data_IF_898209874321
#
_entry.id   IF_898209874321
#
_cell.length_a   1.000
_cell.length_b   1.000
_cell.length_c   1.000
_cell.angle_alpha   90.00
_cell.angle_beta   90.00
_cell.angle_gamma   90.00
#
_symmetry.space_group_name_H-M   'P 1'
#
loop_
_entity.id
_entity.type
_entity.pdbx_description
1 polymer ?
#
# COMPACT_ATOMS: atom_id res chain seq x y z
N UNK A 1 -19.87 -6.98 -10.31
CA UNK A 1 -18.85 -5.63 -11.10
C UNK A 1 -19.41 -4.39 -10.48
N UNK A 2 -18.26 -3.83 -10.08
CA UNK A 2 -18.31 -3.11 -8.99
C UNK A 2 -18.11 -1.31 -9.11
N UNK A 3 -18.24 -0.48 -7.71
CA UNK A 3 -18.27 0.69 -7.97
C UNK A 3 -16.99 0.90 -8.84
N UNK A 4 -17.24 2.62 -9.29
CA UNK A 4 -16.28 3.41 -10.18
C UNK A 4 -15.78 3.78 -8.89
N UNK A 5 -14.10 3.74 -8.15
CA UNK A 5 -13.25 4.01 -6.95
C UNK A 5 -12.39 3.23 -6.50
N UNK A 6 -11.73 3.51 -5.43
CA UNK A 6 -10.80 2.51 -4.68
C UNK A 6 -11.49 1.15 -4.11
N UNK A 7 -11.36 0.19 -4.04
CA UNK A 7 -11.86 -1.12 -3.46
C UNK A 7 -12.33 -0.77 -2.31
N UNK A 8 -11.45 -0.37 -1.21
CA UNK A 8 -11.38 0.76 0.35
C UNK A 8 -11.61 1.73 0.10
N UNK A 9 -12.75 1.99 0.38
CA UNK A 9 -13.29 3.33 0.74
C UNK A 9 -12.95 3.66 2.23
N UNK A 10 -12.32 4.87 2.77
CA UNK A 10 -11.36 4.91 3.82
C UNK A 10 -12.02 6.23 4.56
N UNK A 11 -12.52 6.37 5.44
CA UNK A 11 -12.77 7.58 6.60
C UNK A 11 -11.89 8.75 6.50
N UNK A 12 -12.17 10.02 6.57
CA UNK A 12 -10.61 10.87 6.50
C UNK A 12 -9.73 10.50 7.81
N UNK A 13 -10.08 10.03 9.23
CA UNK A 13 -9.17 10.43 9.93
C UNK A 13 -8.15 9.15 9.52
N UNK A 14 -8.95 7.71 8.88
CA UNK A 14 -8.30 6.15 8.50
C UNK A 14 -6.99 6.58 7.76
N UNK A 15 -7.45 8.06 6.75
CA UNK A 15 -6.65 8.54 5.57
C UNK A 15 -5.07 9.33 6.41
N UNK A 16 -5.54 9.58 7.61
CA UNK A 16 -4.07 10.36 7.47
C UNK A 16 -3.25 10.09 8.51
N UNK A 17 -3.30 8.04 8.86
CA UNK A 17 -2.84 7.17 9.53
C UNK A 17 -2.25 6.05 8.08
N UNK A 18 -3.17 6.05 6.95
CA UNK A 18 -2.92 4.86 6.09
C UNK A 18 -3.36 5.77 4.83
N UNK A 19 -2.49 6.78 4.21
CA UNK A 19 -2.81 7.48 3.33
C UNK A 19 -2.46 7.08 1.66
N UNK A 20 -3.26 5.63 2.06
CA UNK A 20 -2.76 5.24 0.24
C UNK A 20 -4.54 5.15 -0.45
N UNK A 21 -4.75 4.72 -1.66
CA UNK A 21 -5.60 4.55 -2.40
C UNK A 21 -5.64 3.04 -2.63
N UNK A 22 -6.26 1.71 -2.13
CA UNK A 22 -6.06 0.82 -2.37
C UNK A 22 -6.71 -0.38 -3.10
N UNK A 23 -6.05 -0.99 -3.87
CA UNK A 23 -6.66 -2.13 -4.86
C UNK A 23 -6.41 -3.07 -4.32
N UNK A 24 -7.66 -3.99 -4.71
CA UNK A 24 -7.27 -5.45 -4.41
C UNK A 24 -7.24 -6.51 -5.47
N UNK A 25 -6.46 -7.40 -6.21
CA UNK A 25 -6.84 -8.77 -6.84
C UNK A 25 -6.61 -9.97 -5.81
N UNK A 26 -7.47 -10.88 -6.06
CA UNK A 26 -7.64 -12.21 -5.71
C UNK A 26 -7.15 -13.11 -6.69
N UNK A 27 -6.73 -13.35 -7.57
CA UNK A 27 -6.28 -13.78 -9.23
C UNK A 27 -5.07 -14.78 -9.00
N UNK A 28 -5.12 -16.03 -9.55
CA UNK A 28 -4.02 -16.87 -9.45
C UNK A 28 -2.58 -16.41 -10.46
N UNK A 29 -3.51 -15.78 -11.51
CA UNK A 29 -2.38 -14.98 -12.77
C UNK A 29 -3.00 -13.72 -12.03
N UNK A 30 -2.08 -12.99 -11.73
CA UNK A 30 -2.81 -11.03 -12.00
C UNK A 30 -1.60 -10.69 -13.20
N UNK A 31 -2.16 -9.78 -13.77
CA UNK A 31 -1.62 -8.77 -14.78
C UNK A 31 -1.21 -7.74 -13.59
N UNK A 32 0.05 -7.59 -12.99
CA UNK A 32 0.69 -6.46 -11.77
C UNK A 32 0.64 -5.17 -12.67
N UNK A 33 1.13 -4.92 -13.54
CA UNK A 33 1.42 -3.80 -14.69
C UNK A 33 -0.63 -3.06 -14.53
N UNK A 34 -1.41 -3.84 -15.29
CA UNK A 34 -2.57 -3.49 -14.96
C UNK A 34 -3.53 -2.97 -13.74
N UNK A 35 -2.85 -3.84 -12.71
CA UNK A 35 -3.71 -3.65 -11.94
C UNK A 35 -3.23 -2.32 -10.81
N UNK A 36 -2.02 -2.03 -11.25
CA UNK A 36 -1.21 -0.77 -10.67
C UNK A 36 -1.69 0.60 -11.70
N UNK A 37 -1.88 -0.11 -12.97
CA UNK A 37 -2.72 1.49 -13.39
C UNK A 37 -3.65 1.98 -13.68
N UNK A 38 -4.81 0.69 -12.90
CA UNK A 38 -6.28 0.45 -12.47
C UNK A 38 -5.74 1.17 -11.00
N UNK A 39 -5.24 1.00 -9.96
CA UNK A 39 -4.87 1.68 -8.69
C UNK A 39 -4.47 3.14 -9.07
N UNK A 40 -3.96 3.83 -9.91
CA UNK A 40 -2.78 4.90 -10.31
C UNK A 40 -3.95 5.88 -11.18
N UNK A 41 -5.10 5.21 -11.95
CA UNK A 41 -6.02 6.03 -12.27
C UNK A 41 -7.52 6.23 -11.20
N UNK A 42 -7.39 5.19 -10.30
CA UNK A 42 -8.40 5.54 -9.26
C UNK A 42 -7.77 6.49 -8.01
N UNK A 43 -6.84 6.18 -7.98
CA UNK A 43 -5.87 7.04 -6.39
C UNK A 43 -6.10 8.46 -5.69
N UNK A 44 -6.45 9.32 -6.93
CA UNK A 44 -6.86 10.90 -7.10
C UNK A 44 -5.40 11.33 -6.26
N UNK A 45 -6.03 11.59 -4.95
CA UNK A 45 -4.79 12.84 -4.29
C UNK A 45 -3.74 11.71 -3.36
N UNK A 46 -3.98 10.23 -3.12
CA UNK A 46 -3.62 9.27 -2.19
C UNK A 46 -2.51 8.61 -3.11
N UNK A 47 -1.62 7.56 -2.55
CA UNK A 47 -0.35 7.08 -2.52
C UNK A 47 -0.97 5.51 -3.31
N UNK A 48 -0.88 5.09 -4.75
CA UNK A 48 -1.52 3.85 -5.10
C UNK A 48 -1.32 3.02 -4.81
N UNK A 49 -1.97 1.71 -3.61
CA UNK A 49 -1.00 0.41 -3.60
C UNK A 49 -2.32 -0.53 -3.98
N UNK A 50 -1.63 -1.77 -4.21
CA UNK A 50 -2.10 -2.96 -4.81
C UNK A 50 -1.74 -4.06 -3.97
N UNK A 51 -3.01 -4.75 -3.07
CA UNK A 51 -2.79 -5.42 -2.44
C UNK A 51 -3.06 -7.29 -3.22
N UNK A 52 -1.86 -7.94 -3.64
CA UNK A 52 -2.37 -9.62 -4.17
C UNK A 52 -2.53 -10.17 -3.55
N UNK A 53 -3.37 -11.44 -3.50
CA UNK A 53 -3.60 -12.74 -3.20
C UNK A 53 -3.98 -13.66 -4.21
N UNK A 54 -3.07 -14.69 -3.57
CA UNK A 54 -3.07 -15.77 -4.12
C UNK A 54 -3.46 -17.17 -3.06
N UNK A 55 -4.40 -18.05 -3.76
CA UNK A 55 -5.20 -18.84 -2.62
C UNK A 55 -4.08 -19.72 -2.08
N UNK A 56 -4.03 -19.74 -0.58
CA UNK A 56 -3.46 -20.84 0.38
C UNK A 56 -1.86 -19.65 0.09
N UNK A 57 -1.66 -18.55 -0.11
CA UNK A 57 -0.30 -18.18 -0.54
C UNK A 57 -0.55 -16.76 0.04
N UNK A 58 0.27 -16.16 1.45
CA UNK A 58 0.09 -14.97 2.19
C UNK A 58 0.05 -13.55 1.26
N UNK A 59 -0.80 -12.49 1.49
CA UNK A 59 -1.57 -11.68 0.83
C UNK A 59 0.16 -10.65 0.25
N UNK A 60 0.48 -9.83 -0.59
CA UNK A 60 1.74 -9.22 -0.99
C UNK A 60 1.34 -7.57 -1.25
N UNK A 61 1.68 -6.71 -0.98
CA UNK A 61 1.80 -5.83 -1.53
C UNK A 61 2.60 -4.65 -2.76
N UNK A 62 2.09 -4.26 -3.70
CA UNK A 62 2.99 -4.01 -4.93
C UNK A 62 2.29 -2.21 -4.28
N UNK A 63 3.64 -1.32 -4.34
CA UNK A 63 4.04 0.03 -4.36
C UNK A 63 5.05 0.55 -5.29
N UNK A 64 4.90 1.79 -5.64
CA UNK A 64 6.22 2.10 -6.31
C UNK A 64 7.28 2.34 -5.78
N UNK A 65 8.82 2.03 -6.73
CA UNK A 65 9.80 1.76 -6.03
C UNK A 65 10.33 2.61 -5.41
N UNK A 66 10.37 3.96 -5.83
CA UNK A 66 10.76 4.95 -5.12
C UNK A 66 10.49 5.57 -4.20
N UNK A 67 8.90 5.25 -4.25
CA UNK A 67 7.84 5.47 -3.09
C UNK A 67 8.70 4.44 -2.20
N UNK A 68 8.96 3.28 -2.19
CA UNK A 68 9.62 2.24 -1.14
C UNK A 68 11.02 2.35 -0.44
N UNK A 69 11.34 3.34 -1.63
CA UNK A 69 13.18 3.53 -0.87
C UNK A 69 12.61 4.89 0.30
N UNK A 70 11.87 5.78 -0.28
CA UNK A 70 11.80 7.06 0.73
C UNK A 70 10.90 6.46 1.65
N UNK A 71 10.31 5.21 1.62
CA UNK A 71 9.76 5.10 2.92
C UNK A 71 11.18 4.19 3.56
N UNK A 72 12.02 4.34 3.27
CA UNK A 72 12.96 3.32 4.55
C UNK A 72 13.94 4.45 4.65
N UNK A 73 14.35 5.76 4.01
CA UNK A 73 15.57 6.54 4.00
C UNK A 73 14.57 7.74 5.02
N UNK A 74 13.13 7.67 5.26
CA UNK A 74 12.38 8.75 5.86
C UNK A 74 12.14 8.08 7.35
N UNK A 75 12.52 6.65 7.45
CA UNK A 75 12.41 5.76 8.54
C UNK A 75 13.81 5.44 9.38
N UNK A 76 15.21 6.09 8.70
CA UNK A 76 16.44 6.07 9.15
C UNK A 76 17.08 6.57 9.91
N UNK A 77 15.83 6.95 10.68
CA UNK A 77 15.75 7.86 12.13
C UNK A 77 15.81 6.43 13.13
N UNK A 78 14.71 5.42 13.09
CA UNK A 78 14.92 4.17 13.71
C UNK A 78 16.15 3.35 13.89
N UNK A 79 16.95 3.40 12.87
CA UNK A 79 17.96 2.69 13.34
C UNK A 79 19.07 3.46 13.82
N UNK A 80 19.05 4.74 13.96
CA UNK A 80 19.27 5.17 15.29
C UNK A 80 19.37 5.44 16.82
N UNK A 81 18.54 4.40 17.19
CA UNK A 81 18.16 3.94 18.89
C UNK A 81 16.93 3.40 18.41
N UNK A 82 16.65 1.95 19.03
CA UNK A 82 15.81 1.57 18.55
C UNK A 82 14.69 1.73 20.27
N UNK A 83 13.67 2.27 20.27
CA UNK A 83 12.60 2.47 21.76
C UNK A 83 12.83 1.30 22.76
N UNK A 84 13.60 0.06 22.75
CA UNK A 84 14.12 -0.74 23.36
C UNK A 84 15.56 -0.70 24.24
N UNK A 85 16.40 0.42 23.57
CA UNK A 85 17.31 1.57 24.64
C UNK A 85 16.74 2.19 25.38
N UNK A 86 15.73 2.71 25.08
CA UNK A 86 14.98 3.65 26.30
C UNK A 86 14.13 3.28 27.65
N UNK A 87 14.23 1.92 27.31
CA UNK A 87 13.80 1.53 28.74
C UNK A 87 14.57 0.59 29.93
N UNK A 88 15.90 0.78 30.25
CA UNK A 88 16.90 0.09 30.65
C UNK A 88 17.35 1.49 31.65
#
# INVERSE_FOLDING_TARGET
>A
MGSSGEDVIMGVQSREVFPYSVECKNQEKVNVWAAYEQSEANCGKHEPLVVIKKNHKKPLVVVDAEHFIELHESLSDWRKGTLWEKRK
#
